data_IF_682981934276
#
_entry.id   IF_682981934276
#
_cell.length_a   1.000
_cell.length_b   1.000
_cell.length_c   1.000
_cell.angle_alpha   90.00
_cell.angle_beta   90.00
_cell.angle_gamma   90.00
#
_symmetry.space_group_name_H-M   'P 1'
#
loop_
_entity.id
_entity.type
_entity.pdbx_description
1 polymer ?
#
# COMPACT_ATOMS: atom_id res chain seq x y z
N UNK A 1 -6.82 30.08 -21.77
CA UNK A 1 -6.50 31.05 -20.82
C UNK A 1 -6.65 30.22 -19.63
N UNK A 2 -5.35 29.53 -19.00
CA UNK A 2 -5.33 28.97 -17.92
C UNK A 2 -4.74 29.94 -17.30
N UNK A 3 -5.88 29.99 -15.92
CA UNK A 3 -5.68 30.86 -14.72
C UNK A 3 -3.97 30.78 -13.63
N UNK A 4 -3.32 31.33 -13.41
CA UNK A 4 -2.23 30.70 -12.61
C UNK A 4 -2.70 30.75 -11.23
N UNK A 5 -4.17 30.98 -10.61
CA UNK A 5 -4.95 30.91 -9.33
C UNK A 5 -5.03 29.15 -9.36
N UNK A 6 -5.24 28.45 -10.59
CA UNK A 6 -5.84 27.07 -11.03
C UNK A 6 -4.41 26.05 -10.41
N UNK A 7 -3.58 26.53 -11.01
CA UNK A 7 -2.03 25.38 -10.62
C UNK A 7 -2.26 25.91 -9.44
N UNK A 8 -2.02 26.80 -8.49
CA UNK A 8 -2.03 26.65 -7.27
C UNK A 8 -2.68 25.80 -6.61
N UNK A 9 -4.12 25.84 -6.58
CA UNK A 9 -4.79 25.12 -6.12
C UNK A 9 -4.49 23.01 -6.31
N UNK A 10 -4.64 22.98 -7.35
CA UNK A 10 -4.16 21.87 -7.78
C UNK A 10 -2.77 21.16 -7.42
N UNK A 11 -1.52 21.95 -7.09
CA UNK A 11 -0.27 21.38 -6.52
C UNK A 11 -0.48 21.99 -4.74
N UNK A 12 -1.48 22.51 -4.28
CA UNK A 12 -1.95 23.01 -2.81
C UNK A 12 -2.52 21.53 -2.89
N UNK A 13 -3.84 20.87 -3.70
CA UNK A 13 -4.21 19.68 -3.22
C UNK A 13 -3.28 18.45 -3.35
N UNK A 14 -2.56 18.20 -4.28
CA UNK A 14 -1.19 17.44 -3.74
C UNK A 14 -0.46 17.36 -2.87
N UNK A 15 -0.03 18.35 -2.23
CA UNK A 15 1.15 18.59 -1.07
C UNK A 15 0.01 18.36 -0.39
N UNK A 16 -1.28 18.40 0.32
CA UNK A 16 -1.67 18.03 1.01
C UNK A 16 -2.22 16.68 1.17
N UNK A 17 -2.64 15.91 0.13
CA UNK A 17 -2.42 14.33 -0.21
C UNK A 17 -1.62 14.05 0.54
N UNK A 18 -0.30 14.14 -0.27
CA UNK A 18 0.83 14.17 -0.19
C UNK A 18 1.36 13.86 1.70
N UNK A 19 1.23 14.78 2.48
CA UNK A 19 1.28 14.99 3.78
C UNK A 19 0.21 14.11 4.60
N UNK A 20 -1.03 14.05 4.11
CA UNK A 20 -2.10 12.88 4.53
C UNK A 20 -1.39 11.55 4.70
N UNK A 21 -0.97 11.16 3.53
CA UNK A 21 -0.40 9.48 3.21
C UNK A 21 0.93 9.30 3.89
N UNK A 22 1.77 10.65 4.43
CA UNK A 22 2.99 10.41 5.04
C UNK A 22 2.22 10.50 6.73
N UNK A 23 1.11 11.17 7.25
CA UNK A 23 0.68 10.88 8.56
C UNK A 23 0.67 9.42 8.72
N UNK A 24 -0.47 8.88 7.81
CA UNK A 24 -1.00 7.60 7.23
C UNK A 24 0.23 6.26 7.60
N UNK A 25 1.40 6.62 7.32
CA UNK A 25 1.87 5.91 6.95
C UNK A 25 2.77 5.55 8.55
N UNK A 26 3.16 7.06 9.15
CA UNK A 26 4.09 6.87 10.67
C UNK A 26 3.02 6.31 11.43
N UNK A 27 1.63 6.45 11.45
CA UNK A 27 0.70 5.53 11.75
C UNK A 27 0.64 4.52 12.08
N UNK A 28 0.51 3.69 10.88
CA UNK A 28 0.73 2.49 10.32
C UNK A 28 2.05 1.86 11.23
N UNK A 29 3.75 2.16 10.97
CA UNK A 29 4.77 2.30 11.24
C UNK A 29 4.50 2.28 12.56
N UNK A 30 3.96 2.73 13.92
CA UNK A 30 3.18 2.78 14.73
C UNK A 30 2.38 1.72 15.46
N UNK A 31 1.26 1.22 14.79
CA UNK A 31 0.67 0.08 14.96
C UNK A 31 0.80 -1.32 14.52
N UNK A 32 1.97 -1.09 13.37
CA UNK A 32 2.99 -2.64 13.32
C UNK A 32 4.19 -1.52 12.81
N UNK A 33 5.23 -1.50 13.96
CA UNK A 33 6.80 -1.44 13.71
C UNK A 33 7.31 -2.29 12.79
N UNK A 34 6.71 -3.92 12.32
CA UNK A 34 7.26 -4.85 11.39
C UNK A 34 7.82 -3.68 10.31
N UNK A 35 6.91 -3.42 9.44
CA UNK A 35 6.95 -2.08 8.00
C UNK A 35 8.04 -1.22 8.06
N UNK A 36 8.64 -1.04 9.32
CA UNK A 36 10.15 -0.25 9.39
C UNK A 36 11.41 -0.89 9.38
N UNK A 37 11.12 -2.17 9.25
CA UNK A 37 12.63 -3.67 8.99
C UNK A 37 12.63 -3.45 7.74
N UNK A 38 11.51 -3.39 6.72
CA UNK A 38 11.15 -3.72 5.50
C UNK A 38 11.83 -2.31 4.59
N UNK A 39 11.39 -1.26 5.04
CA UNK A 39 11.84 -0.26 4.08
C UNK A 39 12.64 0.69 4.85
N UNK A 40 13.96 0.14 4.06
CA UNK A 40 15.26 0.67 4.35
C UNK A 40 15.49 2.62 4.40
N UNK A 41 16.13 2.86 5.59
CA UNK A 41 16.39 4.26 5.65
C UNK A 41 16.58 5.22 4.14
N UNK A 42 16.32 6.17 4.19
CA UNK A 42 16.67 6.77 3.36
C UNK A 42 15.66 6.42 1.90
N UNK A 43 15.33 5.35 1.91
CA UNK A 43 14.39 4.89 0.41
C UNK A 43 13.47 6.13 0.16
N UNK A 44 13.14 6.22 -1.22
CA UNK A 44 12.20 6.77 -1.67
C UNK A 44 10.43 6.21 -1.64
N UNK A 45 10.00 6.54 -1.37
CA UNK A 45 8.54 5.89 -0.94
C UNK A 45 7.34 6.82 -1.73
N UNK A 46 6.62 5.59 -2.08
CA UNK A 46 5.31 5.93 -2.56
C UNK A 46 4.04 5.11 -2.47
N UNK A 47 2.66 6.02 -2.18
CA UNK A 47 1.59 5.33 -1.54
C UNK A 47 0.43 5.24 -2.27
N UNK A 48 -0.20 4.08 -2.39
CA UNK A 48 -1.59 4.08 -2.95
C UNK A 48 -1.96 2.91 -2.15
N UNK A 49 -4.03 3.75 -2.00
CA UNK A 49 -4.67 2.85 -1.50
C UNK A 49 -5.71 1.91 -2.07
N UNK A 50 -5.35 0.75 -2.08
CA UNK A 50 -6.04 -0.20 -2.56
C UNK A 50 -7.67 -0.94 -2.04
N UNK A 51 -8.34 -1.97 -2.44
CA UNK A 51 -9.05 -2.30 -1.92
C UNK A 51 -8.68 -3.70 -1.69
N UNK A 52 -9.21 -4.54 -0.97
CA UNK A 52 -8.44 -5.86 -0.77
C UNK A 52 -9.67 -6.80 0.33
N UNK A 53 -10.27 -7.64 -0.26
CA UNK A 53 -11.53 -8.46 0.30
C UNK A 53 -12.72 -7.64 0.79
N UNK A 54 -12.99 -6.41 0.02
CA UNK A 54 -13.79 -4.65 0.72
C UNK A 54 -13.27 -4.48 1.98
N UNK A 55 -11.96 -4.42 2.32
CA UNK A 55 -11.12 -3.60 3.06
C UNK A 55 -10.10 -2.39 2.28
N UNK A 56 -10.42 -1.47 2.79
CA UNK A 56 -9.31 -0.30 2.06
C UNK A 56 -7.92 -1.08 2.84
N UNK A 57 -6.79 -1.31 2.05
CA UNK A 57 -5.54 -1.62 2.27
C UNK A 57 -4.34 -0.19 1.67
N UNK A 58 -3.92 0.21 2.50
CA UNK A 58 -2.72 1.05 2.01
C UNK A 58 -1.26 0.56 0.94
N UNK A 59 -0.83 0.52 0.27
CA UNK A 59 0.49 -0.53 -0.69
C UNK A 59 1.29 0.83 -0.33
N UNK A 60 2.49 0.41 -0.30
CA UNK A 60 3.91 1.54 -0.40
C UNK A 60 4.62 0.65 -1.30
N UNK A 61 4.98 1.48 -2.51
CA UNK A 61 6.56 1.06 -3.00
C UNK A 61 7.67 1.88 -2.55
N UNK A 62 8.72 1.03 -2.08
CA UNK A 62 9.74 1.53 -1.67
C UNK A 62 11.08 1.35 -2.75
N UNK A 63 12.28 2.36 -3.09
CA UNK A 63 13.26 2.02 -3.79
C UNK A 63 14.48 2.90 -2.40
N UNK A 64 15.32 1.59 -1.91
CA UNK A 64 16.46 1.92 -1.71
C UNK A 64 17.53 3.13 -1.96
N UNK A 65 18.37 3.69 -1.44
CA UNK A 65 19.17 4.63 -1.94
C UNK A 65 20.10 4.69 -2.74
N UNK A 66 20.43 3.04 -2.88
CA UNK A 66 21.62 2.04 -4.03
C UNK A 66 21.03 2.79 -5.30
N UNK A 67 22.48 2.82 -6.19
CA UNK A 67 22.57 3.31 -7.42
C UNK A 67 21.74 2.62 -8.28
N UNK A 68 21.68 1.16 -8.51
CA UNK A 68 21.01 -0.28 -8.81
C UNK A 68 20.15 -0.46 -8.20
N UNK A 69 19.10 0.17 -7.26
CA UNK A 69 18.15 -0.31 -6.53
C UNK A 69 17.23 -0.19 -6.99
N UNK A 70 16.12 -1.67 -7.41
CA UNK A 70 14.77 -1.70 -8.03
C UNK A 70 13.99 -1.76 -6.62
N UNK A 71 12.61 -1.29 -7.40
CA UNK A 71 11.22 -0.92 -6.38
C UNK A 71 10.54 -2.00 -6.12
N UNK A 72 10.86 -2.23 -4.71
CA UNK A 72 9.26 -3.13 -4.46
C UNK A 72 8.11 -2.37 -3.92
N UNK A 73 7.46 -3.40 -3.88
CA UNK A 73 6.29 -3.20 -2.95
C UNK A 73 5.85 -3.85 -1.86
N UNK A 74 4.97 -3.28 -1.14
CA UNK A 74 4.46 -4.39 0.34
C UNK A 74 2.74 -3.29 0.72
N UNK A 75 2.41 -4.62 1.47
CA UNK A 75 1.46 -3.91 2.60
C UNK A 75 1.48 -3.38 3.43
N UNK A 76 1.65 -1.78 3.75
CA UNK A 76 1.59 -1.20 4.98
C UNK A 76 0.40 -1.21 6.27
N UNK A 77 -0.97 -1.28 5.61
CA UNK A 77 -1.98 -1.55 6.87
C UNK A 77 -3.15 -1.61 6.07
N UNK A 78 -4.07 -1.61 6.87
CA UNK A 78 -5.84 -0.80 6.58
C UNK A 78 -5.86 0.37 6.38
N UNK A 79 -6.05 1.15 5.14
CA UNK A 79 -6.64 2.40 5.39
C UNK A 79 -7.28 2.31 5.87
N UNK A 80 -7.56 3.14 7.16
CA UNK A 80 -8.77 3.71 8.19
C UNK A 80 -9.65 4.83 6.90
N UNK A 81 -10.26 3.86 6.23
CA UNK A 81 -11.78 4.38 5.93
C UNK A 81 -11.77 6.03 6.80
N UNK A 82 -11.61 6.93 5.78
CA UNK A 82 -11.81 8.56 6.90
C UNK A 82 -13.01 8.31 7.72
N UNK A 83 -12.95 9.44 8.07
CA UNK A 83 -13.99 10.03 9.21
C UNK A 83 -13.81 8.44 10.58
N UNK A 84 -13.59 8.93 11.51
CA UNK A 84 -13.55 8.49 12.91
C UNK A 84 -14.89 9.19 13.14
N UNK A 85 -16.09 8.74 13.51
CA UNK A 85 -17.05 8.73 14.61
C UNK A 85 -16.82 8.59 16.04
N UNK A 86 -16.23 9.98 16.82
CA UNK A 86 -15.67 9.36 17.82
C UNK A 86 -16.83 8.59 18.79
N UNK A 87 -17.90 8.41 18.41
CA UNK A 87 -18.56 7.77 19.54
C UNK A 87 -18.15 5.51 19.37
N UNK A 88 -17.50 5.70 18.43
CA UNK A 88 -16.91 4.28 18.33
C UNK A 88 -15.37 4.38 17.98
N UNK A 89 -14.70 3.90 19.53
CA UNK A 89 -13.25 3.60 18.65
C UNK A 89 -13.65 2.33 17.95
N UNK A 90 -13.45 2.55 17.06
CA UNK A 90 -13.30 0.78 16.47
C UNK A 90 -11.89 0.33 17.19
N UNK A 91 -11.93 -1.00 17.70
CA UNK A 91 -11.44 -1.96 17.60
C UNK A 91 -10.57 -1.69 16.21
N UNK A 92 -9.10 -1.61 16.16
CA UNK A 92 -8.29 -1.51 15.06
C UNK A 92 -7.66 -2.77 15.35
N UNK A 93 -8.55 -3.52 14.51
CA UNK A 93 -8.48 -4.91 14.47
C UNK A 93 -7.18 -5.01 13.52
N UNK A 94 -6.37 -5.36 15.10
CA UNK A 94 -4.83 -5.40 14.27
C UNK A 94 -4.61 -6.81 13.50
N UNK A 95 -4.32 -5.92 11.82
CA UNK A 95 -4.47 -6.90 11.06
C UNK A 95 -3.87 -8.17 10.89
N UNK A 96 -4.71 -8.78 11.00
CA UNK A 96 -3.94 -9.82 12.31
C UNK A 96 -2.26 -10.01 12.16
N UNK A 97 -1.86 -10.25 13.24
CA UNK A 97 -0.64 -10.75 13.51
C UNK A 97 -0.14 -11.75 13.64
N UNK A 98 -0.33 -12.71 12.26
CA UNK A 98 0.10 -13.84 11.62
C UNK A 98 -0.41 -14.02 9.83
N UNK A 99 -0.47 -13.03 9.54
CA UNK A 99 -0.68 -13.36 8.39
C UNK A 99 0.63 -12.74 6.98
N UNK A 100 1.32 -13.18 6.49
CA UNK A 100 1.79 -12.10 5.77
C UNK A 100 1.84 -11.86 4.57
N UNK A 101 1.26 -10.64 3.99
CA UNK A 101 0.77 -10.07 3.43
C UNK A 101 2.37 -10.68 2.12
N UNK A 102 1.66 -10.44 0.48
CA UNK A 102 2.37 -10.60 -0.24
C UNK A 102 3.49 -9.22 -0.44
N UNK A 103 4.80 -9.62 -1.14
CA UNK A 103 5.53 -8.35 -1.30
C UNK A 103 5.84 -8.74 -2.54
N UNK A 104 6.27 -7.72 -3.50
CA UNK A 104 6.67 -7.60 -4.78
C UNK A 104 8.30 -6.77 -4.84
N UNK A 105 9.21 -7.50 -5.45
CA UNK A 105 11.10 -6.41 -5.72
C UNK A 105 10.56 -6.64 -7.37
N UNK A 106 11.98 -6.12 -7.63
CA UNK A 106 12.51 -6.07 -8.87
C UNK A 106 12.28 -5.11 -10.02
N UNK A 107 11.30 -4.45 -9.44
CA UNK A 107 10.80 -3.10 -10.49
C UNK A 107 10.87 -1.79 -10.69
N UNK A 108 11.60 -1.89 -12.04
CA UNK A 108 11.65 -0.24 -12.86
C UNK A 108 11.11 0.67 -12.34
N UNK A 109 10.05 0.97 -11.78
CA UNK A 109 9.00 2.10 -11.53
C UNK A 109 8.50 1.59 -10.28
N UNK A 110 8.19 2.21 -9.17
CA UNK A 110 6.87 2.52 -7.78
C UNK A 110 5.44 1.64 -8.90
N UNK A 111 5.40 2.31 -9.85
CA UNK A 111 3.56 2.21 -10.50
C UNK A 111 3.68 0.52 -10.93
N UNK A 112 4.86 0.21 -11.44
CA UNK A 112 5.06 -1.54 -11.70
C UNK A 112 4.63 -1.86 -10.47
N UNK A 113 5.94 -1.67 -9.34
CA UNK A 113 6.06 -2.46 -8.11
C UNK A 113 4.25 -2.40 -7.46
N UNK A 114 3.65 -1.26 -7.65
CA UNK A 114 2.12 -1.34 -7.21
C UNK A 114 1.23 -2.50 -7.97
N UNK A 115 1.24 -2.45 -9.68
CA UNK A 115 0.15 -2.89 -9.81
C UNK A 115 0.71 -4.42 -9.94
N UNK A 116 1.73 -5.05 -9.69
CA UNK A 116 2.41 -5.93 -9.62
C UNK A 116 1.89 -7.12 -7.93
N UNK A 117 2.10 -6.33 -7.19
CA UNK A 117 1.09 -6.32 -5.81
C UNK A 117 -0.43 -6.71 -5.89
N UNK A 118 -0.61 -5.32 -6.18
CA UNK A 118 -2.23 -5.52 -6.81
C UNK A 118 -2.77 -6.76 -7.44
N UNK A 119 -2.08 -7.19 -8.17
CA UNK A 119 -2.27 -8.17 -9.17
C UNK A 119 -2.30 -9.43 -8.19
N UNK A 120 -0.97 -9.87 -7.38
CA UNK A 120 -0.64 -10.76 -6.46
C UNK A 120 -2.06 -10.67 -5.07
N UNK A 121 -2.28 -9.79 -4.92
CA UNK A 121 -3.52 -9.64 -4.04
C UNK A 121 -4.55 -10.12 -4.50
N UNK A 122 -4.93 -9.64 -5.62
CA UNK A 122 -6.11 -10.26 -6.64
C UNK A 122 -6.46 -12.04 -6.50
N UNK A 123 -5.03 -12.44 -7.35
CA UNK A 123 -4.85 -13.74 -7.19
C UNK A 123 -4.74 -14.71 -6.00
N UNK A 124 -4.16 -14.04 -4.89
CA UNK A 124 -4.65 -14.15 -3.50
C UNK A 124 -5.96 -15.04 -3.19
N UNK A 125 -6.97 -13.80 -3.52
CA UNK A 125 -8.46 -13.89 -3.12
C UNK A 125 -9.08 -15.43 -4.14
N UNK A 126 -8.66 -15.72 -5.14
CA UNK A 126 -9.21 -16.75 -5.86
C UNK A 126 -8.74 -18.22 -5.20
N UNK A 127 -10.15 -18.27 -4.98
CA UNK A 127 -10.02 -20.28 -4.56
C UNK A 127 -9.33 -20.80 -5.53
N UNK A 128 -8.24 -21.69 -5.26
CA UNK A 128 -7.55 -22.33 -5.79
C UNK A 128 -8.64 -23.74 -6.80
N UNK A 129 -9.29 -22.82 -8.14
CA UNK A 129 -9.79 -23.81 -8.64
C UNK A 129 -8.90 -24.73 -10.00
N UNK A 130 -7.79 -24.36 -10.07
CA UNK A 130 -7.19 -25.34 -11.09
C UNK A 130 -6.29 -26.13 -11.17
N UNK A 131 -6.41 -27.33 -9.75
CA UNK A 131 -5.58 -28.33 -9.74
C UNK A 131 -6.26 -29.76 -9.08
N UNK A 132 -7.92 -29.63 -9.82
CA UNK A 132 -8.57 -31.34 -9.56
C UNK A 132 -8.83 -31.91 -10.57
N UNK A 133 -8.63 -31.08 -11.61
CA UNK A 133 -9.17 -31.92 -12.71
C UNK A 133 -7.98 -32.70 -14.17
N UNK A 134 -6.95 -33.65 -13.53
CA UNK A 134 -6.67 -34.65 -13.98
C UNK A 134 -6.36 -35.63 -13.71
N UNK A 135 -7.13 -36.50 -13.17
CA UNK A 135 -7.34 -38.04 -12.59
C UNK A 135 -8.42 -38.32 -13.57
N UNK A 136 -8.18 -39.24 -13.99
CA UNK A 136 -9.53 -40.34 -15.54
C UNK A 136 -9.31 -39.23 -16.56
N UNK A 137 -8.66 -40.65 -17.80
CA UNK A 137 -8.84 -41.64 -18.02
C UNK A 137 -8.03 -42.51 -18.75
#
# INVERSE_FOLDING_TARGET
MTDPYDVDRAQAAQITERIGQTFDFVRDAIDDPRILALIPSGSTVMFRDGMHQGRQIRLIAYRPKQPSARWGAEVSGAALSAVPDSSQIPETEPLRRGRRWPSVEGYLTAAAALDALEAKLRDAERPGWASRHAVGE
#
